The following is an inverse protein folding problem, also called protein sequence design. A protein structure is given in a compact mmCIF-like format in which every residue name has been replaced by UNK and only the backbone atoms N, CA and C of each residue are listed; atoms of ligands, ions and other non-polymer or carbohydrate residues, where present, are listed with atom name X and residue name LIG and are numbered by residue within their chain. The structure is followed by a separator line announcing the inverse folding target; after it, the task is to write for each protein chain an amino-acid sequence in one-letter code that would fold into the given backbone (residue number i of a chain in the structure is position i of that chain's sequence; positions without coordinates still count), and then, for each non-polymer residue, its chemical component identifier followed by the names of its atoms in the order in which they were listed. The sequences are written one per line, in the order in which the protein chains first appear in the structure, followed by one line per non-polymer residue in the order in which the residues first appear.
data_IF_500362304261
#
_entry.id   IF_500362304261
#
_cell.length_a   1.000
_cell.length_b   1.000
_cell.length_c   1.000
_cell.angle_alpha   90.00
_cell.angle_beta   90.00
_cell.angle_gamma   90.00
#
_symmetry.space_group_name_H-M   'P 1'
#
loop_
_entity.id
_entity.type
_entity.pdbx_description
1 polymer ?
#
# COMPACT_ATOMS: atom_id res chain seq x y z
N UNK A 1 22.83 5.20 12.07
CA UNK A 1 24.21 4.83 11.13
C UNK A 1 24.46 3.61 11.39
N UNK A 2 24.07 2.46 10.57
CA UNK A 2 23.73 0.89 10.43
C UNK A 2 25.41 0.80 10.32
N UNK A 3 26.37 0.55 11.37
CA UNK A 3 27.72 0.42 11.08
C UNK A 3 28.26 -1.23 10.67
N UNK A 4 26.94 -1.95 10.11
CA UNK A 4 27.48 -2.98 9.80
C UNK A 4 27.30 -3.72 8.02
N UNK A 5 28.10 -3.59 7.83
CA UNK A 5 28.65 -4.51 6.22
C UNK A 5 27.68 -4.98 5.48
N UNK A 6 27.55 -5.87 6.59
CA UNK A 6 25.89 -7.07 5.82
C UNK A 6 25.46 -7.53 6.69
N UNK A 7 23.98 -7.54 6.70
CA UNK A 7 22.71 -8.90 7.34
C UNK A 7 23.09 -9.51 8.71
N UNK A 8 23.89 -10.74 8.37
CA UNK A 8 24.23 -11.29 9.03
C UNK A 8 25.58 -10.61 9.89
N UNK A 9 26.39 -9.86 9.45
CA UNK A 9 26.70 -9.21 10.89
C UNK A 9 25.90 -8.28 11.98
N UNK A 10 25.08 -7.86 11.38
CA UNK A 10 24.09 -7.14 12.12
C UNK A 10 23.06 -8.63 12.65
N UNK A 11 22.47 -9.44 12.96
CA UNK A 11 22.40 -10.12 13.23
C UNK A 11 23.36 -11.08 13.87
N UNK A 12 24.21 -11.59 14.27
CA UNK A 12 25.52 -11.58 15.15
C UNK A 12 25.62 -10.89 15.82
N UNK A 13 26.10 -9.52 15.83
CA UNK A 13 25.77 -8.03 16.78
C UNK A 13 24.56 -7.99 17.76
N UNK A 14 23.52 -8.53 16.96
CA UNK A 14 22.10 -8.50 18.07
C UNK A 14 21.63 -9.96 18.83
N UNK A 15 22.38 -10.92 18.40
CA UNK A 15 22.39 -12.32 18.88
C UNK A 15 23.24 -12.28 20.10
N UNK A 16 24.36 -12.04 19.91
CA UNK A 16 25.37 -11.33 21.04
C UNK A 16 24.87 -10.60 22.19
N UNK A 17 24.46 -9.32 21.85
CA UNK A 17 23.99 -8.60 22.77
C UNK A 17 22.57 -8.97 23.34
N UNK A 18 21.91 -9.64 22.57
CA UNK A 18 20.51 -10.71 23.53
C UNK A 18 20.62 -11.24 24.41
N UNK A 19 21.89 -12.29 24.67
CA UNK A 19 22.75 -13.28 25.58
C UNK A 19 23.23 -12.57 26.57
N UNK A 20 24.11 -11.12 26.22
CA UNK A 20 24.94 -10.42 27.46
C UNK A 20 23.79 -9.60 27.98
N UNK A 21 22.40 -9.59 27.82
CA UNK A 21 21.25 -8.52 28.49
C UNK A 21 20.41 -9.71 29.99
N UNK A 22 20.67 -9.29 30.33
CA UNK A 22 20.53 -9.73 32.20
C UNK A 22 18.67 -9.68 32.02
N UNK A 23 18.01 -8.00 31.13
CA UNK A 23 16.60 -8.02 30.68
C UNK A 23 16.34 -8.01 29.81
N UNK A 24 15.63 -8.69 28.65
CA UNK A 24 15.91 -8.66 27.07
C UNK A 24 14.47 -8.23 27.38
N UNK A 25 13.59 -8.05 27.76
CA UNK A 25 12.51 -7.17 27.39
C UNK A 25 13.17 -5.94 27.56
N UNK A 26 13.49 -5.40 28.70
CA UNK A 26 14.49 -3.92 28.42
C UNK A 26 15.05 -3.17 26.99
N UNK A 27 16.07 -4.93 26.74
CA UNK A 27 17.13 -4.67 25.65
C UNK A 27 15.79 -4.52 24.45
N UNK A 28 14.82 -5.20 24.18
CA UNK A 28 14.30 -5.12 23.29
C UNK A 28 13.11 -4.05 22.89
N UNK A 29 13.34 -3.61 24.03
CA UNK A 29 12.24 -2.08 23.80
C UNK A 29 13.07 -0.86 23.76
N UNK A 30 14.58 -1.00 23.77
CA UNK A 30 15.63 0.40 23.86
C UNK A 30 16.03 0.37 22.00
N UNK A 31 15.84 -1.24 21.74
CA UNK A 31 16.14 -1.65 20.29
C UNK A 31 15.05 -0.92 19.33
N UNK A 32 13.48 -1.02 19.69
CA UNK A 32 12.41 -0.68 19.33
C UNK A 32 12.27 0.86 19.32
N UNK A 33 12.47 1.61 20.46
CA UNK A 33 12.71 2.94 20.72
C UNK A 33 13.61 3.36 19.77
N UNK A 34 14.28 3.08 19.91
CA UNK A 34 15.42 4.09 18.88
C UNK A 34 15.36 3.75 17.49
N UNK A 35 15.06 2.22 16.55
CA UNK A 35 15.01 2.09 15.17
C UNK A 35 13.52 2.63 14.93
N UNK A 36 12.57 2.32 15.66
CA UNK A 36 11.20 2.62 15.38
C UNK A 36 10.38 4.06 16.06
N UNK A 37 11.69 4.76 15.75
CA UNK A 37 11.14 6.02 16.43
C UNK A 37 10.12 6.67 15.32
N UNK A 38 9.45 7.82 15.95
CA UNK A 38 8.49 8.60 15.38
C UNK A 38 8.82 9.32 13.75
N UNK A 39 9.85 9.49 14.03
CA UNK A 39 11.13 10.02 12.70
C UNK A 39 10.76 8.83 11.82
N UNK A 40 10.96 7.47 12.06
CA UNK A 40 11.23 6.41 11.21
C UNK A 40 9.97 6.07 10.65
N UNK A 41 8.85 6.13 11.24
CA UNK A 41 7.20 6.07 10.61
C UNK A 41 7.19 7.33 9.93
N UNK A 42 7.36 7.97 10.59
CA UNK A 42 6.61 9.29 9.54
C UNK A 42 7.48 10.04 8.41
N UNK A 43 8.96 9.61 8.41
CA UNK A 43 9.61 10.10 7.02
C UNK A 43 10.49 9.06 6.62
N UNK A 44 11.25 7.77 7.61
CA UNK A 44 12.10 7.29 6.94
C UNK A 44 11.22 6.16 6.07
N UNK A 45 10.09 5.64 6.59
CA UNK A 45 9.80 4.56 6.19
C UNK A 45 8.70 5.35 4.50
N UNK A 46 8.13 6.18 5.00
CA UNK A 46 7.08 6.96 3.65
C UNK A 46 8.70 6.94 2.51
N UNK A 47 9.68 7.55 2.93
CA UNK A 47 10.84 7.55 1.92
C UNK A 47 11.41 6.57 1.17
N UNK A 48 11.11 5.20 2.38
CA UNK A 48 11.09 3.87 1.77
C UNK A 48 10.12 3.66 0.64
N UNK A 49 9.05 3.73 1.09
CA UNK A 49 8.03 3.37 0.25
C UNK A 49 8.16 4.35 -1.21
N UNK A 50 8.97 4.99 -1.38
CA UNK A 50 9.36 5.59 -2.73
C UNK A 50 9.99 4.51 -3.66
N UNK A 51 9.67 3.45 -4.25
CA UNK A 51 10.38 2.86 -4.78
C UNK A 51 9.31 2.30 -6.34
N UNK A 52 9.75 1.50 -7.04
CA UNK A 52 8.95 0.56 -8.27
C UNK A 52 9.35 -1.20 -8.11
N UNK A 53 10.03 -1.03 -7.24
CA UNK A 53 10.68 -2.51 -7.01
C UNK A 53 9.19 -3.09 -5.98
N UNK A 54 8.08 -3.92 -6.98
CA UNK A 54 7.94 -5.01 -6.25
C UNK A 54 8.18 -5.98 -5.54
N UNK A 55 9.35 -6.21 -5.28
CA UNK A 55 9.94 -7.39 -4.51
C UNK A 55 10.26 -6.63 -3.38
N UNK A 56 10.48 -5.32 -3.38
CA UNK A 56 11.03 -4.62 -1.95
C UNK A 56 9.92 -5.02 -0.48
N UNK A 57 10.93 -5.26 -0.01
CA UNK A 57 10.84 -5.67 1.95
C UNK A 57 9.42 -4.55 2.43
N UNK A 58 9.10 -3.54 1.56
CA UNK A 58 8.51 -2.62 2.59
C UNK A 58 7.32 -2.34 1.65
N UNK A 59 7.18 -2.74 0.44
CA UNK A 59 5.92 -3.43 0.21
C UNK A 59 5.47 -4.79 0.53
N UNK A 60 6.45 -5.56 0.80
CA UNK A 60 5.79 -6.96 1.03
C UNK A 60 5.28 -6.90 2.19
N UNK A 61 5.59 -5.83 3.28
CA UNK A 61 5.07 -5.72 4.66
C UNK A 61 4.03 -4.99 4.67
N UNK A 62 3.70 -4.20 3.51
CA UNK A 62 2.51 -3.64 3.78
C UNK A 62 1.27 -4.74 3.30
N UNK A 63 1.89 -5.61 2.15
CA UNK A 63 1.07 -6.83 1.66
C UNK A 63 0.55 -7.66 3.17
N UNK A 64 1.90 -7.79 3.90
CA UNK A 64 1.56 -8.83 5.11
C UNK A 64 0.56 -7.96 5.75
N UNK A 65 0.70 -6.82 6.08
CA UNK A 65 -0.24 -5.97 7.00
C UNK A 65 -1.95 -5.69 6.66
N UNK A 66 -1.82 -6.18 5.24
CA UNK A 66 -3.48 -5.70 4.36
C UNK A 66 -3.95 -7.36 5.22
N UNK A 67 -2.97 -8.32 4.46
CA UNK A 67 -3.47 -9.71 5.11
C UNK A 67 -3.87 -10.01 5.77
N UNK A 68 -3.09 -9.68 7.07
CA UNK A 68 -3.42 -9.92 8.63
C UNK A 68 -4.62 -8.78 9.41
N UNK A 69 -5.16 -7.55 8.46
CA UNK A 69 -6.19 -7.09 8.99
C UNK A 69 -7.42 -7.69 8.19
N UNK A 70 -6.98 -8.54 7.10
CA UNK A 70 -8.56 -9.33 6.22
C UNK A 70 -8.85 -7.86 4.98
N UNK A 71 -7.74 -7.32 4.17
CA UNK A 71 -8.60 -6.29 3.84
C UNK A 71 -9.08 -6.78 2.69
N UNK A 72 -9.83 -6.20 1.90
CA UNK A 72 -10.85 -6.51 0.65
C UNK A 72 -9.34 -5.89 -0.41
N UNK A 73 -9.94 -6.99 -1.63
CA UNK A 73 -9.46 -6.63 -3.11
C UNK A 73 -9.40 -4.97 -3.25
N UNK A 74 -8.76 -4.05 -4.05
CA UNK A 74 -9.26 -2.93 -4.73
C UNK A 74 -10.90 -2.62 -5.11
N UNK A 75 -12.05 -2.14 -5.08
CA UNK A 75 -13.10 -2.17 -5.38
C UNK A 75 -13.87 -3.92 -5.59
N UNK A 76 -13.01 -4.71 -4.80
CA UNK A 76 -13.85 -6.11 -3.96
C UNK A 76 -14.48 -5.92 -3.08
N UNK A 77 -15.88 -6.45 -3.13
CA UNK A 77 -16.77 -6.88 -2.12
C UNK A 77 -16.20 -7.93 -1.47
N UNK A 78 -15.91 -8.94 -1.55
CA UNK A 78 -15.82 -9.72 -1.01
C UNK A 78 -14.51 -10.48 -0.67
N UNK A 79 -13.86 -10.58 -2.10
CA UNK A 79 -12.69 -11.35 -1.84
C UNK A 79 -11.39 -10.36 -1.37
N UNK A 80 -10.65 -10.95 -0.20
CA UNK A 80 -9.55 -10.36 -0.01
C UNK A 80 -8.25 -10.59 -0.57
N UNK A 81 -7.37 -9.90 -0.09
CA UNK A 81 -6.06 -9.48 -0.98
C UNK A 81 -5.00 -10.92 -0.65
N UNK A 82 -5.38 -11.64 0.22
CA UNK A 82 -5.13 -13.40 0.33
C UNK A 82 -5.15 -13.62 -0.71
N UNK A 83 -6.61 -14.02 -0.81
CA UNK A 83 -7.41 -14.52 -2.11
C UNK A 83 -6.75 -14.13 -3.49
N UNK A 84 -6.52 -12.58 -3.55
CA UNK A 84 -6.18 -12.85 -5.40
C UNK A 84 -4.64 -12.84 -5.02
N UNK A 85 -3.57 -12.69 -4.50
CA UNK A 85 -2.24 -13.03 -4.45
C UNK A 85 -2.10 -14.66 -4.29
N UNK A 86 -3.05 -15.44 -3.93
CA UNK A 86 -2.83 -16.22 -4.11
C UNK A 86 -3.33 -17.43 -5.28
N UNK A 87 -4.09 -16.89 -5.64
CA UNK A 87 -4.96 -17.50 -7.26
C UNK A 87 -4.08 -16.36 -8.41
N UNK A 88 -3.08 -16.16 -8.08
CA UNK A 88 -1.79 -15.06 -9.31
C UNK A 88 -2.20 -14.37 -9.61
N UNK A 89 -3.25 -13.22 -8.73
CA UNK A 89 -3.59 -12.20 -9.50
C UNK A 89 -2.57 -11.12 -9.41
N UNK A 90 -2.81 -10.08 -10.40
CA UNK A 90 -1.58 -9.77 -11.19
C UNK A 90 -1.85 -7.89 -10.43
N UNK A 91 -0.75 -7.54 -10.01
CA UNK A 91 -0.83 -5.95 -9.66
C UNK A 91 -1.34 -4.94 -10.40
N UNK A 92 -2.31 -4.51 -10.31
CA UNK A 92 -2.62 -3.40 -11.45
C UNK A 92 -2.51 -1.71 -10.51
N UNK A 93 -2.54 -1.06 -11.61
CA UNK A 93 -2.58 0.46 -11.15
C UNK A 93 -3.70 1.57 -11.00
N UNK A 94 -3.59 1.88 -9.64
CA UNK A 94 -4.76 2.85 -9.31
C UNK A 94 -4.95 3.85 -10.27
N UNK A 95 -3.40 4.33 -10.58
CA UNK A 95 -3.41 5.31 -12.15
C UNK A 95 -3.05 4.18 -13.10
N UNK A 96 -3.97 4.53 -13.74
CA UNK A 96 -4.07 3.35 -15.19
C UNK A 96 -2.60 3.54 -16.22
N UNK A 97 -1.40 2.18 -16.33
CA UNK A 97 -0.53 3.02 -17.06
C UNK A 97 -0.48 3.45 -18.24
N UNK A 98 -1.94 2.90 -19.31
CA UNK A 98 -1.98 3.39 -20.54
C UNK A 98 -2.20 4.93 -20.51
N UNK A 99 -2.85 5.52 -19.38
CA UNK A 99 -3.29 6.92 -19.29
C UNK A 99 -2.56 7.51 -18.34
N UNK A 100 -1.16 7.00 -18.00
CA UNK A 100 -0.15 8.02 -17.66
C UNK A 100 0.49 8.03 -18.46
N UNK A 101 0.90 7.10 -19.25
CA UNK A 101 1.88 6.95 -20.64
C UNK A 101 1.11 8.21 -21.73
N UNK A 102 -0.01 8.22 -21.84
CA UNK A 102 -1.25 8.78 -22.65
C UNK A 102 -0.60 10.53 -22.34
N UNK A 103 -1.13 11.02 -20.80
CA UNK A 103 -0.24 11.79 -19.71
C UNK A 103 1.00 12.82 -20.30
N UNK A 104 1.87 11.90 -20.63
CA UNK A 104 3.50 12.04 -20.71
C UNK A 104 3.93 11.47 -20.07
N UNK A 105 3.57 10.62 -18.92
CA UNK A 105 4.45 9.87 -18.02
C UNK A 105 4.64 8.96 -18.57
N UNK A 106 6.32 8.64 -19.30
CA UNK A 106 6.73 7.68 -20.40
C UNK A 106 7.47 6.82 -19.74
N UNK A 107 8.08 7.14 -18.68
CA UNK A 107 9.24 6.50 -17.45
C UNK A 107 8.43 5.33 -16.55
N UNK A 108 9.41 4.39 -17.09
CA UNK A 108 8.83 2.89 -15.68
C UNK A 108 8.69 3.00 -14.67
N UNK A 109 9.96 3.53 -14.36
CA UNK A 109 9.95 4.36 -12.78
C UNK A 109 9.29 5.13 -12.48
N UNK A 110 8.69 6.13 -12.96
CA UNK A 110 7.52 6.73 -12.84
C UNK A 110 6.47 6.32 -12.31
N UNK A 111 5.66 5.09 -13.36
CA UNK A 111 4.44 4.87 -13.32
C UNK A 111 4.32 3.30 -13.02
N UNK A 112 5.46 2.84 -12.70
CA UNK A 112 5.25 1.30 -11.70
C UNK A 112 6.03 2.06 -10.72
N UNK A 113 5.30 3.10 -9.81
CA UNK A 113 5.24 2.87 -8.25
C UNK A 113 4.78 2.25 -7.23
N UNK A 114 5.14 1.53 -5.97
CA UNK A 114 4.28 0.29 -5.50
C UNK A 114 3.17 1.37 -4.85
N UNK A 115 3.27 2.67 -4.71
CA UNK A 115 2.12 3.37 -4.45
C UNK A 115 0.85 3.74 -5.32
N UNK A 116 1.50 3.22 -6.54
CA UNK A 116 0.47 2.88 -7.46
C UNK A 116 -0.30 1.81 -7.58
N UNK A 117 0.04 1.09 -6.62
CA UNK A 117 -0.13 -0.27 -7.13
C UNK A 117 -1.22 -0.70 -6.17
N UNK A 118 -2.12 -1.81 -6.54
CA UNK A 118 -3.54 -2.40 -5.95
C UNK A 118 -3.42 -3.55 -6.87
N UNK A 119 -3.90 -4.85 -5.40
CA UNK A 119 -4.70 -6.42 -6.38
C UNK A 119 -5.89 -6.01 -6.47
N UNK A 120 -6.62 -6.00 -7.16
CA UNK A 120 -8.00 -6.53 -7.54
C UNK A 120 -7.92 -7.67 -8.89
N UNK A 121 -9.34 -7.53 -9.29
CA UNK A 121 -9.93 -8.71 -9.64
C UNK A 121 -9.69 -8.43 -10.93
N UNK A 122 -9.53 -9.19 -12.59
CA UNK A 122 -8.69 -8.73 -13.58
C UNK A 122 -10.35 -8.26 -14.77
N UNK A 123 -11.22 -8.75 -13.93
CA UNK A 123 -12.59 -8.24 -14.38
C UNK A 123 -12.87 -6.12 -14.10
N UNK A 124 -12.18 -5.96 -13.06
CA UNK A 124 -12.38 -4.65 -12.68
C UNK A 124 -11.28 -3.83 -13.35
N UNK A 125 -10.33 -4.71 -13.30
CA UNK A 125 -9.14 -3.33 -14.37
C UNK A 125 -9.43 -3.67 -16.01
N UNK A 126 -10.07 -4.48 -16.12
CA UNK A 126 -10.79 -4.25 -17.40
C UNK A 126 -11.52 -3.40 -18.00
N UNK A 127 -12.72 -3.23 -16.80
CA UNK A 127 -13.49 -2.09 -16.85
C UNK A 127 -12.95 -0.87 -16.62
N UNK A 128 -11.82 -0.68 -16.07
CA UNK A 128 -10.84 1.05 -15.78
C UNK A 128 -10.29 1.09 -16.89
N UNK A 129 -9.74 0.37 -17.78
CA UNK A 129 -8.67 0.59 -18.77
C UNK A 129 -8.14 1.76 -18.81
N UNK A 130 -8.13 2.61 -19.49
CA UNK A 130 -7.03 3.77 -19.41
C UNK A 130 -7.81 5.35 -19.06
N UNK A 131 -8.94 5.01 -18.13
CA UNK A 131 -9.86 6.29 -17.81
C UNK A 131 -8.83 6.99 -16.46
N UNK A 132 -8.98 8.36 -16.66
CA UNK A 132 -8.52 8.44 -14.82
C UNK A 132 -9.09 8.58 -14.00
N UNK A 133 -8.39 8.60 -13.00
CA UNK A 133 -8.98 8.32 -11.74
C UNK A 133 -10.42 9.29 -11.47
N UNK A 134 -10.32 10.19 -11.64
CA UNK A 134 -11.84 11.08 -11.44
C UNK A 134 -12.59 10.77 -12.08
N UNK A 135 -12.39 9.77 -13.46
CA UNK A 135 -13.40 9.64 -14.41
C UNK A 135 -14.05 8.07 -13.94
N UNK A 136 -13.21 7.59 -13.53
CA UNK A 136 -13.73 5.98 -13.19
C UNK A 136 -14.31 5.71 -11.81
N UNK A 137 -13.80 6.80 -10.70
CA UNK A 137 -14.26 6.95 -9.49
C UNK A 137 -15.88 7.42 -9.40
N UNK A 138 -15.67 8.69 -10.53
CA UNK A 138 -17.35 8.65 -10.38
C UNK A 138 -18.59 7.90 -10.95
N UNK A 139 -18.07 6.95 -11.94
CA UNK A 139 -18.82 5.98 -12.21
C UNK A 139 -18.55 5.30 -11.27
N UNK A 140 -18.08 4.92 -10.41
CA UNK A 140 -18.09 3.80 -9.15
C UNK A 140 -19.13 4.50 -7.89
N UNK A 141 -19.05 5.49 -7.86
CA UNK A 141 -19.72 6.67 -7.18
C UNK A 141 -21.18 6.37 -7.78
N UNK A 142 -21.55 6.98 -8.83
CA UNK A 142 -23.06 6.40 -9.71
C UNK A 142 -23.37 5.29 -9.51
N UNK A 143 -22.22 3.86 -9.61
CA UNK A 143 -22.81 2.23 -9.32
C UNK A 143 -23.32 2.35 -7.82
N UNK A 144 -22.83 3.21 -6.57
CA UNK A 144 -23.22 3.44 -5.41
C UNK A 144 -24.62 3.87 -4.71
N UNK A 145 -25.00 4.86 -6.15
CA UNK A 145 -26.61 5.59 -5.98
C UNK A 145 -27.30 5.04 -6.71
N UNK A 146 -27.11 4.59 -7.97
CA UNK A 146 -28.24 3.47 -8.53
C UNK A 146 -28.06 2.03 -8.31
N UNK A 147 -27.08 1.49 -7.90
CA UNK A 147 -26.90 -0.27 -7.92
C UNK A 147 -26.69 -1.11 -8.86
N UNK A 148 -26.57 -0.06 -10.26
CA UNK A 148 -26.05 -0.77 -11.47
C UNK A 148 -24.58 -0.65 -11.61
N UNK A 149 -24.10 -2.32 -10.90
CA UNK A 149 -22.71 -2.92 -10.80
C UNK A 149 -22.29 -3.05 -12.42
N UNK A 150 -21.28 -2.40 -12.45
CA UNK A 150 -20.25 -2.29 -12.99
C UNK A 150 -18.38 -2.28 -12.83
N UNK A 151 -18.06 -1.77 -11.42
CA UNK A 151 -16.92 -2.09 -10.92
C UNK A 151 -17.10 -3.01 -9.68
N UNK A 152 -16.67 -4.06 -10.33
CA UNK A 152 -17.09 -5.48 -8.70
C UNK A 152 -18.54 -4.58 -7.97
N UNK A 153 -18.01 -5.66 -6.75
CA UNK A 153 -19.52 -5.45 -6.21
C UNK A 153 -19.92 -4.63 -5.47
N UNK A 154 -19.13 -3.58 -4.93
CA UNK A 154 -19.61 -2.14 -4.21
C UNK A 154 -20.50 -1.50 -4.72
N UNK A 155 -21.88 -1.43 -3.88
CA UNK A 155 -23.07 -0.92 -4.18
C UNK A 155 -23.49 0.22 -3.05
N UNK A 156 -22.42 0.56 -2.14
CA UNK A 156 -22.48 1.59 -1.14
C UNK A 156 -21.24 2.65 -0.99
N UNK A 157 -21.91 3.79 -0.77
CA UNK A 157 -20.82 5.02 -0.56
C UNK A 157 -20.31 4.20 0.60
N UNK A 158 -20.37 3.92 2.16
CA UNK A 158 -19.95 3.28 2.97
C UNK A 158 -19.15 2.56 2.57
N UNK A 159 -19.57 1.53 1.99
CA UNK A 159 -18.30 0.33 1.57
C UNK A 159 -17.05 0.49 0.50
N UNK A 160 -17.28 1.75 -0.51
CA UNK A 160 -16.38 2.28 -1.45
C UNK A 160 -15.25 3.03 -0.21
N UNK A 161 -15.97 3.76 0.70
CA UNK A 161 -15.02 4.04 1.81
C UNK A 161 -14.03 3.66 2.33
N UNK A 162 -14.71 2.61 3.30
CA UNK A 162 -14.17 1.27 4.08
C UNK A 162 -13.12 0.64 2.60
N UNK A 163 -13.20 0.62 1.38
CA UNK A 163 -12.38 -0.29 1.02
C UNK A 163 -11.18 0.35 0.29
N UNK A 164 -11.36 1.89 0.07
CA UNK A 164 -10.39 3.26 -0.02
C UNK A 164 -9.78 3.08 1.08
N UNK A 165 -10.34 2.96 2.56
CA UNK A 165 -9.37 2.98 3.79
C UNK A 165 -8.16 1.63 3.46
N UNK A 166 -9.34 0.57 3.38
CA UNK A 166 -7.98 -0.97 3.18
C UNK A 166 -7.27 -0.84 2.84
N UNK A 167 -7.37 -0.10 1.27
CA UNK A 167 -6.30 -0.22 0.39
C UNK A 167 -5.13 1.45 0.28
N UNK A 168 -5.81 1.85 1.58
CA UNK A 168 -4.32 2.66 1.70
C UNK A 168 -4.54 4.22 0.29
N UNK A 169 -5.92 4.05 -0.11
CA UNK A 169 -5.87 5.32 -0.80
C UNK A 169 -6.78 6.48 -0.40
N UNK A 170 -6.33 7.54 -0.63
CA UNK A 170 -6.39 9.36 -0.08
C UNK A 170 -8.02 9.10 -0.85
N UNK A 171 -8.90 9.40 -0.04
CA UNK A 171 -10.10 9.89 -0.25
C UNK A 171 -10.31 11.10 -1.10
N UNK A 172 -9.34 12.02 -1.62
CA UNK A 172 -9.98 12.68 -2.62
C UNK A 172 -8.92 12.38 -3.83
N UNK A 173 -9.06 10.92 -3.99
CA UNK A 173 -9.17 10.55 -5.90
C UNK A 173 -10.19 10.61 -6.50
N UNK A 174 -11.44 10.92 -5.70
CA UNK A 174 -12.08 11.08 -6.49
C UNK A 174 -12.39 12.22 -7.51
N UNK A 175 -11.49 13.22 -7.36
CA UNK A 175 -11.24 14.65 -7.93
C UNK A 175 -9.79 14.20 -8.65
N UNK A 176 -8.96 13.76 -8.64
CA UNK A 176 -7.56 13.53 -8.85
C UNK A 176 -7.60 12.84 -10.58
N UNK A 177 -6.54 13.63 -11.25
CA UNK A 177 -6.06 13.55 -12.30
C UNK A 177 -5.10 12.92 -12.32
N UNK A 178 -3.94 13.48 -14.08
CA UNK A 178 -2.60 13.27 -14.25
C UNK A 178 -2.00 14.50 -13.17
N UNK A 179 -2.72 15.53 -13.38
CA UNK A 179 -1.88 16.49 -12.59
C UNK A 179 -1.36 16.04 -10.99
N UNK A 180 -2.60 15.58 -10.38
CA UNK A 180 -2.43 15.26 -8.88
C UNK A 180 -1.34 14.54 -8.85
N UNK A 181 -0.90 13.07 -9.84
CA UNK A 181 -0.32 12.10 -9.79
C UNK A 181 0.90 11.73 -8.57
N UNK A 182 1.87 12.61 -8.55
CA UNK A 182 2.98 12.70 -7.79
C UNK A 182 2.41 13.48 -6.39
N UNK A 183 1.50 14.36 -6.11
CA UNK A 183 0.82 14.41 -4.74
C UNK A 183 0.01 13.32 -4.39
N UNK A 184 -0.65 12.56 -5.15
CA UNK A 184 -1.71 11.07 -4.81
C UNK A 184 -0.55 9.94 -4.12
N UNK A 185 0.65 9.52 -4.87
CA UNK A 185 1.50 8.86 -4.36
C UNK A 185 2.27 9.03 -2.96
N UNK A 186 2.53 10.48 -2.78
CA UNK A 186 2.93 10.88 -1.48
C UNK A 186 2.22 10.73 -0.65
N UNK A 187 0.83 11.22 -0.54
CA UNK A 187 -0.42 11.19 0.14
C UNK A 187 -0.23 9.24 0.64
N UNK A 188 -0.54 8.61 -0.70
CA UNK A 188 -0.79 7.23 -0.50
C UNK A 188 0.67 6.24 0.20
N UNK A 189 1.84 7.15 0.00
CA UNK A 189 2.85 6.10 0.82
C UNK A 189 2.97 6.75 2.16
N UNK A 190 1.79 8.01 2.80
CA UNK A 190 2.07 8.43 4.25
C UNK A 190 0.20 7.47 5.04
N UNK A 191 -0.43 7.02 3.93
CA UNK A 191 -1.37 5.93 4.71
C UNK A 191 -1.24 4.68 4.45
N UNK A 192 -0.23 4.29 3.35
CA UNK A 192 0.94 2.78 3.53
C UNK A 192 1.69 2.72 4.98
N UNK A 193 2.26 3.96 5.23
CA UNK A 193 3.32 3.46 6.37
C UNK A 193 2.61 3.77 7.24
N UNK A 194 0.87 4.29 7.55
CA UNK A 194 0.67 4.20 8.92
C UNK A 194 -0.08 2.98 9.13
N UNK A 195 -0.45 2.53 7.60
CA UNK A 195 -1.20 0.71 7.88
C UNK A 195 -0.16 -0.08 8.74
N UNK A 196 1.43 -0.05 8.25
CA UNK A 196 2.37 -0.40 8.43
C UNK A 196 2.65 -0.44 10.29
N UNK A 197 2.83 0.61 10.56
CA UNK A 197 2.65 1.08 11.57
C UNK A 197 1.67 0.32 12.66
N UNK A 198 0.40 0.45 12.20
CA UNK A 198 -0.82 -0.53 12.92
C UNK A 198 -0.90 -1.75 13.18
N UNK A 199 -0.15 -2.30 11.81
CA UNK A 199 -0.17 -3.58 11.88
C UNK A 199 1.10 -3.86 13.04
N UNK A 200 2.32 -3.28 12.82
CA UNK A 200 3.07 -3.33 14.30
C UNK A 200 2.79 -3.84 15.21
N UNK A 201 2.13 -2.64 15.74
CA UNK A 201 1.33 -2.18 17.24
C UNK A 201 0.83 -3.68 17.42
N UNK A 202 -0.22 -4.08 16.54
CA UNK A 202 -0.87 -5.24 16.62
C UNK A 202 -0.21 -6.19 17.25
N UNK A 203 0.70 -6.58 16.98
CA UNK A 203 1.91 -7.68 17.48
C UNK A 203 2.35 -7.62 18.95
N UNK A 204 2.59 -6.75 19.11
CA UNK A 204 2.93 -6.74 20.59
C UNK A 204 1.27 -5.65 21.62
#
# INVERSE_FOLDING_TARGET
MNYYTSPESAFDYDIKRFNESEDVEAFVKNIEDGELSDAFWNNILVTKLNTSVTSSPYFKIFLIAQISMGDKGFLSKNIDIRSLIEQRGDVHHIFPKAYLQKSGITSKGMYNQIANYVYMQSEINIRIKDKAPNVYFGEVKKQCEDGNLIYGGIDSMDELMDNLNQNAIPLDIFDMDVNNYQEFLHKRRLLMADKIKRYYKSLI
#
